data_IF_718497884012
#
_entry.id   IF_718497884012
#
_cell.length_a   1.000
_cell.length_b   1.000
_cell.length_c   1.000
_cell.angle_alpha   90.00
_cell.angle_beta   90.00
_cell.angle_gamma   90.00
#
_symmetry.space_group_name_H-M   'P 1'
#
loop_
_entity.id
_entity.type
_entity.pdbx_description
1 polymer ?
#
# COMPACT_ATOMS: atom_id res chain seq x y z
N UNK A 1 -9.72 -40.68 -35.36
CA UNK A 1 -8.68 -38.96 -35.27
C UNK A 1 -10.35 -38.22 -34.40
N UNK A 2 -10.28 -38.51 -32.90
CA UNK A 2 -10.93 -36.99 -32.59
C UNK A 2 -10.42 -35.82 -32.48
N UNK A 3 -10.89 -35.02 -33.21
CA UNK A 3 -10.50 -33.90 -33.31
C UNK A 3 -11.40 -33.03 -32.68
N UNK A 4 -10.88 -31.92 -31.81
CA UNK A 4 -11.74 -30.97 -31.15
C UNK A 4 -11.50 -31.24 -29.25
N UNK A 5 -10.49 -31.04 -28.61
CA UNK A 5 -10.64 -31.03 -27.18
C UNK A 5 -11.85 -30.92 -26.85
N UNK A 6 -12.40 -31.63 -25.94
CA UNK A 6 -14.04 -31.65 -25.62
C UNK A 6 -14.71 -30.26 -25.53
N UNK A 7 -15.31 -29.26 -25.77
CA UNK A 7 -15.25 -27.99 -25.40
C UNK A 7 -15.77 -27.90 -24.21
N UNK A 8 -16.27 -28.92 -23.36
CA UNK A 8 -17.02 -28.47 -21.93
C UNK A 8 -16.02 -28.49 -20.93
N UNK A 9 -14.82 -29.66 -21.26
CA UNK A 9 -13.96 -30.04 -20.26
C UNK A 9 -12.98 -28.72 -21.11
N UNK A 10 -12.79 -27.97 -22.01
CA UNK A 10 -11.81 -26.90 -21.60
C UNK A 10 -12.03 -25.88 -21.22
N UNK A 11 -13.36 -26.12 -21.47
CA UNK A 11 -14.03 -24.83 -20.68
C UNK A 11 -14.10 -24.62 -19.54
N UNK A 12 -14.54 -25.78 -18.91
CA UNK A 12 -13.84 -26.12 -17.20
C UNK A 12 -12.89 -25.40 -16.48
N UNK A 13 -11.69 -26.15 -17.72
CA UNK A 13 -10.51 -26.02 -17.21
C UNK A 13 -9.94 -24.43 -17.32
N UNK A 14 -10.39 -23.72 -18.09
CA UNK A 14 -10.29 -22.42 -18.55
C UNK A 14 -11.13 -21.42 -16.96
N UNK A 15 -11.75 -21.90 -16.59
CA UNK A 15 -12.54 -20.29 -15.83
C UNK A 15 -11.99 -21.67 -14.73
N UNK A 16 -11.98 -22.56 -14.35
CA UNK A 16 -10.92 -22.99 -13.02
C UNK A 16 -9.83 -22.25 -13.10
N UNK A 17 -8.83 -21.91 -13.76
CA UNK A 17 -7.62 -20.98 -14.09
C UNK A 17 -7.56 -19.81 -13.80
N UNK A 18 -8.73 -19.10 -14.37
CA UNK A 18 -9.14 -18.19 -14.33
C UNK A 18 -9.43 -17.79 -12.93
N UNK A 19 -10.09 -18.64 -12.36
CA UNK A 19 -10.67 -18.40 -10.81
C UNK A 19 -9.74 -18.47 -9.58
N UNK A 20 -8.12 -19.01 -10.17
CA UNK A 20 -7.35 -19.29 -9.61
C UNK A 20 -6.38 -18.35 -9.32
N UNK A 21 -6.13 -17.81 -10.95
CA UNK A 21 -5.75 -16.24 -11.16
C UNK A 21 -6.29 -15.27 -10.47
N UNK A 22 -7.48 -15.05 -10.51
CA UNK A 22 -8.10 -13.59 -9.69
C UNK A 22 -7.94 -14.13 -7.89
N UNK A 23 -8.20 -15.07 -7.80
CA UNK A 23 -7.85 -15.19 -6.17
C UNK A 23 -6.51 -15.16 -5.57
N UNK A 24 -5.60 -15.32 -6.28
CA UNK A 24 -3.92 -15.48 -6.05
C UNK A 24 -3.55 -13.75 -6.32
N UNK A 25 -4.01 -13.37 -7.51
CA UNK A 25 -4.18 -11.77 -7.27
C UNK A 25 -4.74 -10.83 -5.91
N UNK A 26 -5.82 -11.30 -5.63
CA UNK A 26 -6.81 -10.59 -4.55
C UNK A 26 -5.57 -10.77 -3.80
N UNK A 27 -5.37 -12.03 -2.99
CA UNK A 27 -4.68 -12.72 -2.22
C UNK A 27 -3.39 -11.14 -1.79
N UNK A 28 -2.36 -11.44 -3.45
CA UNK A 28 -1.40 -10.48 -2.69
C UNK A 28 -1.68 -9.32 -3.03
N UNK A 29 -2.66 -8.50 -3.25
CA UNK A 29 -3.06 -7.13 -3.24
C UNK A 29 -3.16 -6.93 -1.79
N UNK A 30 -4.22 -7.95 -1.44
CA UNK A 30 -4.44 -7.67 0.47
C UNK A 30 -3.24 -7.96 1.40
N UNK A 31 -2.51 -8.85 0.98
CA UNK A 31 -0.83 -8.67 1.80
C UNK A 31 -0.53 -7.96 1.56
N UNK A 32 -0.63 -7.10 0.09
CA UNK A 32 0.30 -5.60 -0.14
C UNK A 32 -0.30 -4.59 0.69
N UNK A 33 -1.40 -4.54 0.69
CA UNK A 33 -1.80 -3.88 1.68
C UNK A 33 -2.16 -3.66 3.09
N UNK A 34 -1.93 -4.27 3.25
CA UNK A 34 -1.51 -4.62 4.83
C UNK A 34 -0.33 -4.33 5.45
N UNK A 35 0.99 -4.74 4.45
CA UNK A 35 1.97 -3.89 4.80
C UNK A 35 2.07 -2.32 4.43
N UNK A 36 1.50 -1.87 3.27
CA UNK A 36 1.51 -0.43 3.30
C UNK A 36 0.70 -0.02 4.42
N UNK A 37 -0.68 -0.13 4.77
CA UNK A 37 -1.25 0.23 5.87
C UNK A 37 0.00 0.27 7.07
N UNK A 38 0.64 -0.86 7.06
CA UNK A 38 1.55 -0.61 8.42
C UNK A 38 2.57 0.24 8.54
N UNK A 39 2.90 0.38 6.98
CA UNK A 39 3.83 1.45 6.77
C UNK A 39 3.40 2.63 7.01
N UNK A 40 2.36 3.13 6.70
CA UNK A 40 2.01 4.23 6.85
C UNK A 40 2.17 4.89 8.37
N UNK A 41 0.77 3.86 8.91
CA UNK A 41 1.15 3.82 10.07
C UNK A 41 2.46 4.16 10.86
N UNK A 42 3.46 3.59 10.89
CA UNK A 42 4.87 3.33 10.98
C UNK A 42 5.33 5.09 10.94
N UNK A 43 5.23 5.46 9.46
CA UNK A 43 5.82 7.03 9.32
C UNK A 43 5.26 7.73 10.12
N UNK A 44 3.61 7.73 10.11
CA UNK A 44 2.91 8.36 10.98
C UNK A 44 3.66 8.39 12.57
N UNK A 45 3.83 7.89 12.99
CA UNK A 45 4.22 7.54 14.08
C UNK A 45 5.79 8.25 14.35
N UNK A 46 6.53 8.18 13.47
CA UNK A 46 7.72 9.21 13.26
C UNK A 46 7.87 10.18 13.07
N UNK A 47 7.28 10.90 12.33
CA UNK A 47 6.00 12.56 12.22
C UNK A 47 5.81 12.93 13.77
N UNK A 48 4.90 11.96 14.28
CA UNK A 48 4.67 12.17 15.92
C UNK A 48 5.88 12.64 16.62
N UNK A 49 6.71 11.53 16.62
CA UNK A 49 8.15 11.77 17.66
C UNK A 49 8.72 12.74 17.11
N UNK A 50 9.28 13.38 15.96
CA UNK A 50 10.15 14.36 15.69
C UNK A 50 9.43 15.06 16.08
N UNK A 51 7.83 15.36 15.66
CA UNK A 51 7.65 16.97 16.18
C UNK A 51 6.99 16.88 17.55
N UNK A 52 7.31 16.13 18.39
CA UNK A 52 7.55 16.48 19.69
C UNK A 52 8.90 16.32 20.46
N UNK A 53 10.09 15.82 19.94
CA UNK A 53 11.15 15.76 20.63
C UNK A 53 11.77 17.03 19.76
N UNK A 54 11.73 17.06 18.80
CA UNK A 54 12.34 18.53 17.59
C UNK A 54 11.83 19.48 17.03
N UNK A 55 10.15 19.77 17.44
CA UNK A 55 9.59 20.88 16.84
C UNK A 55 9.37 20.99 15.43
N UNK A 56 9.32 20.01 14.55
CA UNK A 56 9.73 19.85 12.99
C UNK A 56 7.99 20.21 12.52
N UNK A 57 8.05 21.45 11.93
CA UNK A 57 7.04 22.07 11.38
C UNK A 57 6.73 21.72 9.75
N UNK A 58 5.94 22.64 9.16
CA UNK A 58 5.30 21.79 8.02
C UNK A 58 7.03 21.83 7.09
N UNK A 59 7.81 22.99 7.11
CA UNK A 59 9.02 22.72 6.25
C UNK A 59 9.72 21.99 6.61
N UNK A 60 9.77 20.92 7.29
CA UNK A 60 10.80 20.10 7.39
C UNK A 60 9.46 18.63 6.70
N UNK A 61 8.74 18.64 6.64
CA UNK A 61 7.94 17.38 6.38
C UNK A 61 7.84 17.64 4.40
N UNK A 62 7.60 18.95 4.47
CA UNK A 62 7.96 19.32 2.69
C UNK A 62 9.10 18.97 2.06
N UNK A 63 10.42 18.80 3.02
CA UNK A 63 11.52 18.70 2.55
C UNK A 63 11.29 17.38 2.25
N UNK A 64 11.23 16.22 3.51
CA UNK A 64 11.16 14.99 3.71
C UNK A 64 9.85 14.44 2.64
N UNK A 65 8.97 14.96 2.32
CA UNK A 65 8.28 14.47 0.66
C UNK A 65 9.18 14.55 -0.30
N UNK A 66 9.83 15.59 -1.26
CA UNK A 66 10.24 15.93 -1.64
C UNK A 66 11.98 14.55 -1.66
N UNK A 67 12.53 14.60 -0.62
CA UNK A 67 13.54 13.74 -0.98
C UNK A 67 12.98 12.10 -1.10
N UNK A 68 11.47 12.10 -0.19
CA UNK A 68 11.08 10.65 -0.52
C UNK A 68 10.67 10.51 -1.67
N UNK A 69 10.13 11.14 -2.94
CA UNK A 69 9.81 11.40 -4.14
C UNK A 69 10.76 11.53 -5.05
N UNK A 70 12.18 11.86 -4.37
CA UNK A 70 13.31 11.79 -5.38
C UNK A 70 13.94 10.28 -4.75
N UNK A 71 14.27 9.60 -4.26
CA UNK A 71 14.33 8.56 -3.62
C UNK A 71 13.78 7.27 -4.36
N UNK A 72 12.15 7.44 -4.11
CA UNK A 72 11.19 6.48 -5.00
C UNK A 72 10.46 6.73 -5.87
N UNK A 73 11.34 7.16 -6.99
CA UNK A 73 10.22 7.58 -8.99
C UNK A 73 9.35 6.34 -8.77
N UNK A 74 8.12 7.21 -9.24
CA UNK A 74 6.79 6.44 -9.92
C UNK A 74 6.11 5.73 -8.27
N UNK A 75 6.99 5.83 -7.04
CA UNK A 75 5.95 5.25 -5.62
C UNK A 75 5.15 6.54 -5.67
N UNK A 76 4.10 6.20 -5.63
CA UNK A 76 2.73 6.65 -5.13
C UNK A 76 2.45 7.00 -3.55
N UNK A 77 2.14 7.92 -2.83
CA UNK A 77 2.16 7.80 -1.75
C UNK A 77 2.85 8.75 -0.62
N UNK A 78 3.82 9.39 -1.33
CA UNK A 78 5.11 9.91 -0.48
C UNK A 78 5.03 12.14 -0.55
N UNK A 79 3.62 12.16 -0.87
CA UNK A 79 3.62 13.80 -1.46
C UNK A 79 3.60 13.98 0.06
N UNK A 80 3.66 15.45 0.43
CA UNK A 80 3.25 16.14 1.51
C UNK A 80 2.23 15.81 2.48
N UNK A 81 1.00 15.92 1.54
CA UNK A 81 -0.40 16.14 1.63
C UNK A 81 -0.62 14.38 2.39
N UNK A 82 0.24 13.32 1.80
CA UNK A 82 -0.02 11.99 2.51
C UNK A 82 0.89 11.75 3.62
N UNK A 83 1.46 12.78 3.68
CA UNK A 83 3.15 12.16 4.99
C UNK A 83 1.79 13.08 6.12
N UNK A 84 1.55 13.88 5.61
CA UNK A 84 0.01 14.54 7.03
C UNK A 84 -0.75 14.00 6.93
N UNK A 85 -1.87 13.04 6.57
CA UNK A 85 -2.13 11.88 6.31
C UNK A 85 -1.66 10.65 7.44
N UNK A 86 -0.61 10.27 7.01
CA UNK A 86 -0.16 9.20 7.75
C UNK A 86 0.31 9.75 9.65
N UNK A 87 0.33 10.66 9.40
CA UNK A 87 0.23 11.74 10.85
C UNK A 87 -1.50 11.18 11.37
N UNK A 88 -1.87 11.84 11.00
CA UNK A 88 -3.44 11.89 11.56
C UNK A 88 -3.87 10.71 11.72
N UNK A 89 -3.30 9.77 10.97
CA UNK A 89 -4.10 8.37 10.87
C UNK A 89 -3.36 7.46 12.19
N UNK A 90 -1.83 7.86 12.27
CA UNK A 90 -1.58 7.25 13.92
C UNK A 90 -2.17 7.93 14.89
N UNK A 91 -2.35 9.14 14.79
CA UNK A 91 -2.77 9.83 16.02
C UNK A 91 -4.52 9.59 16.52
N UNK A 92 -4.58 8.92 15.37
CA UNK A 92 -6.37 8.87 15.45
C UNK A 92 -6.52 7.65 15.91
N UNK A 93 -5.85 6.88 15.22
CA UNK A 93 -6.33 5.15 15.24
C UNK A 93 -5.04 4.09 15.84
N UNK A 94 -3.72 4.59 16.19
CA UNK A 94 -3.12 3.91 16.86
C UNK A 94 -2.78 4.17 18.28
N UNK A 95 -2.70 6.03 18.35
CA UNK A 95 -2.54 6.09 19.61
C UNK A 95 -3.33 6.28 20.39
N UNK A 96 -4.25 6.28 20.46
CA UNK A 96 -5.90 5.35 21.10
C UNK A 96 -6.11 4.52 21.70
N UNK A 97 -5.32 3.37 21.50
CA UNK A 97 -5.33 1.85 22.04
C UNK A 97 -4.45 1.89 22.37
#
# INVERSE_FOLDING_TARGET
>A
MATITDHKAYAQLLNSIKERIRKTQYDALKAVNKELIALYADIGRMIVERQDKEGWGKSVVEKLAKDLQIEFPGIQGFSARNIWYMRIFHLTYCFRS
#
